data_IF_201268901539
#
_entry.id   IF_201268901539
#
_cell.length_a   1.000
_cell.length_b   1.000
_cell.length_c   1.000
_cell.angle_alpha   90.00
_cell.angle_beta   90.00
_cell.angle_gamma   90.00
#
_symmetry.space_group_name_H-M   'P 1'
#
loop_
_entity.id
_entity.type
_entity.pdbx_description
1 polymer ?
#
# COMPACT_ATOMS: atom_id res chain seq x y z
N UNK A 1 -13.12 37.25 69.41
CA UNK A 1 -11.94 38.57 69.01
C UNK A 1 -10.74 38.20 69.34
N UNK A 2 -9.61 37.71 68.67
CA UNK A 2 -9.62 39.25 67.40
C UNK A 2 -8.57 37.93 66.54
N UNK A 3 -9.33 37.82 65.18
CA UNK A 3 -8.28 37.27 64.12
C UNK A 3 -7.12 38.17 63.40
N UNK A 4 -6.13 37.33 63.25
CA UNK A 4 -5.22 37.91 62.35
C UNK A 4 -5.06 37.62 61.07
N UNK A 5 -4.97 38.57 60.17
CA UNK A 5 -5.32 38.10 59.16
C UNK A 5 -4.22 39.84 57.99
N UNK A 6 -3.07 39.11 57.54
CA UNK A 6 -1.81 40.38 57.12
C UNK A 6 -2.59 40.20 55.83
N UNK A 7 -2.78 41.15 55.09
CA UNK A 7 -3.09 41.42 53.94
C UNK A 7 -1.41 41.71 53.64
N UNK A 8 -1.26 41.11 52.39
CA UNK A 8 0.14 41.49 51.19
C UNK A 8 -0.25 41.76 49.91
N UNK A 9 0.42 42.78 49.43
CA UNK A 9 -0.02 43.74 48.20
C UNK A 9 -0.03 43.04 47.34
N UNK A 10 -0.86 43.92 46.06
CA UNK A 10 -0.62 43.65 44.39
C UNK A 10 0.37 43.85 43.72
N UNK A 11 0.90 43.59 42.68
CA UNK A 11 1.39 43.91 41.47
C UNK A 11 1.07 42.68 40.25
N UNK A 12 0.65 42.91 39.26
CA UNK A 12 0.67 42.62 38.58
C UNK A 12 1.99 43.07 37.34
N UNK A 13 2.69 42.37 36.70
CA UNK A 13 3.55 42.79 35.46
C UNK A 13 3.62 41.81 34.69
N UNK A 14 2.82 42.92 33.54
CA UNK A 14 2.82 42.33 32.07
C UNK A 14 4.03 42.68 31.52
N UNK A 15 4.65 41.34 30.53
CA UNK A 15 5.40 40.75 30.16
C UNK A 15 4.72 40.62 28.53
N UNK A 16 4.97 41.72 27.94
CA UNK A 16 4.36 41.36 26.22
C UNK A 16 5.78 41.39 25.31
N UNK A 17 6.75 40.55 24.74
CA UNK A 17 7.49 40.93 23.92
C UNK A 17 7.45 39.81 22.64
N UNK A 18 6.94 40.47 21.78
CA UNK A 18 6.94 40.51 20.64
C UNK A 18 8.62 40.25 20.08
N UNK A 19 8.58 38.56 19.32
CA UNK A 19 9.62 38.24 18.36
C UNK A 19 9.94 38.37 17.04
N UNK A 20 10.43 39.10 16.25
CA UNK A 20 10.17 39.66 15.04
C UNK A 20 10.26 38.29 14.03
N UNK A 21 9.39 38.49 12.80
CA UNK A 21 9.15 37.27 11.67
C UNK A 21 10.33 37.96 10.94
N UNK A 22 10.95 36.48 10.26
CA UNK A 22 12.24 37.08 8.96
C UNK A 22 12.01 36.15 8.25
N UNK A 23 11.04 35.97 7.23
CA UNK A 23 11.26 35.62 5.79
C UNK A 23 10.16 36.28 4.79
N UNK A 24 10.61 37.98 4.57
CA UNK A 24 10.29 38.52 3.64
C UNK A 24 10.46 38.20 2.15
N UNK A 25 9.76 37.69 1.30
CA UNK A 25 9.91 37.50 0.02
C UNK A 25 10.98 38.64 -1.05
N UNK A 26 12.17 37.98 -1.56
CA UNK A 26 12.57 38.89 -2.47
C UNK A 26 12.76 38.25 -3.67
N UNK A 27 12.38 39.22 -4.75
CA UNK A 27 12.03 38.57 -6.37
C UNK A 27 13.27 39.08 -7.42
N UNK A 28 14.30 37.95 -7.03
CA UNK A 28 15.42 38.67 -8.19
C UNK A 28 15.14 37.35 -9.95
N UNK A 29 14.19 38.17 -10.40
CA UNK A 29 13.85 38.14 -11.91
C UNK A 29 15.27 37.96 -12.99
N UNK A 30 15.73 36.60 -13.22
CA UNK A 30 16.86 36.95 -14.37
C UNK A 30 16.06 36.22 -15.30
N UNK A 31 16.12 36.64 -16.73
CA UNK A 31 15.91 36.07 -18.05
C UNK A 31 17.07 35.75 -18.66
N UNK A 32 16.86 34.40 -18.80
CA UNK A 32 17.88 34.29 -19.67
C UNK A 32 17.22 33.26 -21.22
N UNK A 33 17.99 33.36 -21.81
CA UNK A 33 17.11 33.22 -23.34
C UNK A 33 17.70 31.69 -23.48
N UNK A 34 16.68 30.92 -24.15
CA UNK A 34 16.97 29.78 -24.85
C UNK A 34 17.08 29.58 -26.66
N UNK A 35 18.30 29.38 -26.98
CA UNK A 35 18.62 29.15 -28.47
C UNK A 35 17.18 28.47 -28.79
N UNK A 36 16.68 28.41 -29.61
CA UNK A 36 15.85 27.81 -31.09
C UNK A 36 16.21 26.76 -31.17
N UNK A 37 16.04 25.24 -31.41
CA UNK A 37 16.57 24.41 -32.19
C UNK A 37 15.76 24.19 -33.02
N UNK A 38 16.41 24.29 -34.72
CA UNK A 38 15.55 23.91 -36.14
C UNK A 38 15.46 22.63 -36.19
N UNK A 39 14.26 22.11 -36.14
CA UNK A 39 14.05 20.83 -36.80
C UNK A 39 13.55 20.69 -38.30
N UNK A 40 14.55 20.46 -39.08
CA UNK A 40 14.30 20.33 -40.78
C UNK A 40 13.94 18.48 -40.66
N UNK A 41 12.65 18.78 -40.88
CA UNK A 41 12.06 17.40 -41.80
C UNK A 41 12.57 17.13 -43.40
N UNK A 42 13.53 15.85 -43.66
CA UNK A 42 13.72 15.32 -44.59
C UNK A 42 12.89 14.25 -44.76
N UNK A 43 11.49 14.30 -45.89
CA UNK A 43 10.82 13.14 -46.44
C UNK A 43 12.08 13.02 -47.48
N UNK A 44 12.22 11.54 -47.83
CA UNK A 44 12.33 10.97 -49.12
C UNK A 44 11.40 10.47 -49.67
N UNK A 45 10.78 10.31 -50.46
CA UNK A 45 9.46 9.41 -51.22
C UNK A 45 10.19 8.16 -52.37
N UNK A 46 10.04 7.04 -52.41
CA UNK A 46 10.05 6.23 -53.86
C UNK A 46 11.48 5.09 -53.81
N UNK A 47 11.12 3.92 -54.01
CA UNK A 47 10.73 3.38 -55.04
C UNK A 47 10.60 2.12 -54.92
N UNK A 48 9.80 1.27 -55.94
CA UNK A 48 9.72 -0.09 -56.11
C UNK A 48 10.35 -0.49 -57.08
N UNK A 49 10.54 -2.12 -56.95
CA UNK A 49 10.79 -3.04 -57.97
C UNK A 49 10.79 -4.22 -57.69
N UNK A 50 9.68 -5.57 -57.55
CA UNK A 50 9.34 -6.37 -58.25
C UNK A 50 10.65 -7.43 -59.09
N UNK A 51 11.26 -8.22 -58.40
CA UNK A 51 10.31 -9.89 -59.28
C UNK A 51 11.59 -10.87 -58.99
N UNK A 52 10.39 -11.88 -58.99
CA UNK A 52 10.94 -13.32 -59.71
C UNK A 52 11.58 -14.60 -58.68
N UNK A 53 10.44 -15.47 -58.39
CA UNK A 53 10.21 -17.08 -58.52
C UNK A 53 11.88 -17.60 -57.86
N UNK A 54 12.18 -19.25 -57.46
CA UNK A 54 11.61 -19.88 -57.88
C UNK A 54 12.18 -21.05 -57.07
N UNK A 55 10.82 -21.88 -56.22
CA UNK A 55 10.15 -23.16 -56.16
C UNK A 55 10.90 -24.57 -55.92
N UNK A 56 10.10 -25.83 -55.28
CA UNK A 56 10.39 -26.92 -55.04
C UNK A 56 11.93 -27.20 -53.96
N UNK A 57 11.90 -28.69 -53.17
CA UNK A 57 10.89 -29.95 -53.21
C UNK A 57 10.24 -30.61 -52.28
N UNK A 58 9.51 -31.52 -52.18
CA UNK A 58 8.90 -32.01 -51.42
C UNK A 58 9.53 -33.32 -50.81
N UNK A 59 9.20 -34.21 -49.99
CA UNK A 59 8.69 -35.46 -49.92
C UNK A 59 8.21 -36.48 -48.36
N UNK A 60 6.84 -36.89 -49.31
CA UNK A 60 6.43 -37.64 -48.29
C UNK A 60 6.99 -39.32 -47.93
N UNK A 61 6.97 -39.63 -46.92
CA UNK A 61 6.82 -41.81 -47.03
C UNK A 61 6.39 -41.76 -45.49
N UNK A 62 5.15 -41.95 -44.86
CA UNK A 62 4.45 -43.38 -45.50
C UNK A 62 4.50 -44.43 -44.04
N UNK A 63 3.65 -45.37 -43.12
CA UNK A 63 3.92 -45.77 -42.00
C UNK A 63 3.36 -47.10 -42.58
N UNK A 64 4.01 -48.65 -41.83
CA UNK A 64 3.66 -49.70 -41.84
C UNK A 64 3.55 -50.43 -40.70
N UNK A 65 2.02 -51.08 -40.96
CA UNK A 65 1.16 -51.61 -39.87
C UNK A 65 1.96 -53.12 -38.67
N UNK A 66 0.94 -53.10 -37.55
CA UNK A 66 1.13 -54.36 -36.56
C UNK A 66 1.11 -55.51 -37.04
N UNK A 67 1.76 -56.29 -36.15
CA UNK A 67 1.09 -57.68 -35.99
C UNK A 67 0.58 -57.96 -34.57
N UNK A 68 -0.80 -59.06 -34.55
CA UNK A 68 -1.14 -59.25 -33.36
C UNK A 68 -0.99 -60.74 -32.39
N UNK A 69 -0.90 -60.55 -31.29
CA UNK A 69 -0.68 -61.31 -30.78
C UNK A 69 -1.87 -62.08 -29.83
N UNK A 70 -2.08 -63.18 -29.04
CA UNK A 70 -3.48 -63.51 -28.84
C UNK A 70 -3.36 -63.92 -27.23
N UNK A 71 -4.30 -63.59 -26.40
CA UNK A 71 -4.63 -63.85 -25.00
C UNK A 71 -4.05 -65.44 -24.45
N UNK A 72 -3.71 -65.98 -23.78
CA UNK A 72 -4.61 -65.61 -22.21
C UNK A 72 -3.86 -66.63 -21.30
N UNK A 73 -4.48 -67.43 -20.13
CA UNK A 73 -4.76 -66.36 -18.46
C UNK A 73 -3.64 -67.21 -17.18
N UNK A 74 -4.57 -66.88 -16.32
CA UNK A 74 -4.06 -67.54 -14.72
C UNK A 74 -2.53 -66.71 -14.10
N UNK A 75 -3.00 -66.29 -12.98
CA UNK A 75 -3.18 -66.49 -11.45
C UNK A 75 -3.54 -65.47 -10.63
N UNK A 76 -4.91 -65.95 -9.99
CA UNK A 76 -5.11 -66.20 -8.49
C UNK A 76 -4.73 -64.73 -7.76
N UNK A 77 -5.42 -64.15 -7.14
CA UNK A 77 -6.43 -64.34 -5.74
C UNK A 77 -5.56 -63.97 -5.00
N UNK A 78 -6.40 -63.12 -3.97
CA UNK A 78 -6.32 -62.92 -2.62
C UNK A 78 -5.31 -61.65 -2.80
N UNK A 79 -5.97 -60.26 -2.56
CA UNK A 79 -5.67 -59.65 -0.88
C UNK A 79 -7.51 -58.45 -1.44
N UNK A 80 -8.47 -58.84 -0.40
CA UNK A 80 -8.70 -57.96 -0.33
C UNK A 80 -8.77 -56.98 0.90
N UNK A 81 -9.16 -56.15 1.07
CA UNK A 81 -9.52 -55.22 2.17
C UNK A 81 -9.58 -53.62 1.37
N UNK A 82 -10.71 -53.22 1.40
CA UNK A 82 -11.64 -51.74 1.05
C UNK A 82 -10.30 -50.40 0.71
N UNK A 83 -9.79 -50.21 -0.59
CA UNK A 83 -9.26 -48.62 -0.65
C UNK A 83 -10.88 -48.04 -1.24
N UNK A 84 -11.38 -47.55 0.44
CA UNK A 84 -12.52 -46.39 0.55
C UNK A 84 -11.60 -45.27 -0.10
N UNK A 85 -12.33 -44.64 -1.20
CA UNK A 85 -12.11 -43.56 -2.14
C UNK A 85 -12.07 -42.62 -1.05
N UNK A 86 -11.08 -42.16 -0.91
CA UNK A 86 -10.50 -40.90 -0.31
C UNK A 86 -11.11 -39.88 -1.19
N UNK A 87 -11.75 -39.69 -1.25
CA UNK A 87 -12.71 -37.82 -1.77
C UNK A 87 -11.59 -36.82 -1.46
N UNK A 88 -10.79 -36.15 -2.15
CA UNK A 88 -9.79 -35.37 -1.91
C UNK A 88 -10.66 -34.22 -1.20
N UNK A 89 -10.52 -33.90 0.34
CA UNK A 89 -11.47 -32.84 0.70
C UNK A 89 -11.57 -31.77 -0.39
N UNK A 90 -12.28 -30.96 -0.05
CA UNK A 90 -13.05 -30.12 -1.04
C UNK A 90 -11.85 -28.75 -0.77
N UNK A 91 -11.34 -28.83 -2.55
CA UNK A 91 -10.19 -27.96 -2.38
C UNK A 91 -10.70 -26.86 -2.11
N UNK A 92 -9.49 -26.49 -0.80
CA UNK A 92 -9.56 -24.71 -0.36
C UNK A 92 -10.05 -24.13 -1.53
N UNK A 93 -11.53 -23.22 -1.43
CA UNK A 93 -11.83 -22.37 -2.01
C UNK A 93 -11.24 -21.40 -1.75
N UNK A 94 -9.90 -20.88 -2.74
CA UNK A 94 -9.22 -19.67 -2.49
C UNK A 94 -9.55 -18.30 -2.53
N UNK A 95 -9.90 -18.02 -1.29
CA UNK A 95 -10.59 -16.99 -0.70
C UNK A 95 -9.79 -15.79 -1.37
N UNK A 96 -9.77 -15.10 -1.51
CA UNK A 96 -9.19 -13.41 -2.29
C UNK A 96 -8.54 -12.99 -0.63
N UNK A 97 -7.34 -12.72 -0.46
CA UNK A 97 -6.24 -12.25 0.63
C UNK A 97 -7.45 -11.12 0.96
N UNK A 98 -7.09 -10.52 2.39
CA UNK A 98 -7.72 -9.74 2.71
C UNK A 98 -6.87 -8.15 2.58
N UNK A 99 -7.58 -7.07 1.96
CA UNK A 99 -6.19 -6.12 1.14
C UNK A 99 -6.43 -4.83 2.50
N UNK A 100 -5.84 -4.45 2.81
CA UNK A 100 -5.21 -3.05 3.78
C UNK A 100 -4.59 -2.14 3.21
N UNK A 101 -4.53 -1.05 2.80
CA UNK A 101 -4.16 0.09 1.94
C UNK A 101 -3.91 1.39 3.30
N UNK A 102 -2.60 1.63 3.37
CA UNK A 102 -2.43 2.78 4.21
C UNK A 102 -2.19 3.94 3.38
N UNK A 103 -2.70 5.18 3.86
CA UNK A 103 -2.61 6.26 2.91
C UNK A 103 -2.63 7.24 3.95
N UNK A 104 -1.12 7.99 3.23
CA UNK A 104 -0.78 9.77 4.12
C UNK A 104 -0.92 10.71 2.94
N UNK A 105 -0.11 11.87 3.48
CA UNK A 105 -0.65 12.69 2.24
C UNK A 105 0.53 12.39 1.10
N UNK A 106 1.85 12.35 1.34
CA UNK A 106 3.25 12.16 0.29
C UNK A 106 3.44 10.85 -0.12
N UNK A 107 3.08 9.63 0.94
CA UNK A 107 3.31 8.24 0.87
C UNK A 107 5.07 7.53 0.98
N UNK A 108 5.49 9.01 1.25
CA UNK A 108 7.15 8.65 1.56
C UNK A 108 7.49 8.28 3.45
N UNK A 109 6.74 8.22 4.14
CA UNK A 109 7.22 8.37 6.13
C UNK A 109 5.53 7.63 6.41
N UNK A 110 4.84 8.35 7.07
CA UNK A 110 3.57 7.66 7.67
C UNK A 110 2.59 6.23 7.49
N UNK A 111 2.67 6.41 6.14
CA UNK A 111 1.70 5.40 5.32
C UNK A 111 2.84 4.29 4.84
N UNK A 112 4.24 4.12 4.49
CA UNK A 112 5.26 3.58 4.27
C UNK A 112 5.78 2.52 5.77
N UNK A 113 5.58 3.13 6.30
CA UNK A 113 6.13 2.61 8.44
C UNK A 113 5.02 1.97 8.25
N UNK A 114 3.64 2.57 8.60
CA UNK A 114 2.72 2.07 8.59
C UNK A 114 1.99 0.42 8.49
N UNK A 115 2.63 0.29 6.51
CA UNK A 115 2.60 -0.90 6.08
C UNK A 115 3.76 -1.82 6.30
N UNK A 116 4.53 -1.32 6.23
CA UNK A 116 5.96 -2.32 6.90
C UNK A 116 5.89 -2.83 7.98
N UNK A 117 5.33 -1.97 9.28
CA UNK A 117 5.21 -2.26 10.68
C UNK A 117 3.57 -3.69 11.02
N UNK A 118 2.46 -3.49 9.66
CA UNK A 118 1.50 -4.33 9.59
C UNK A 118 1.87 -5.86 8.87
N UNK A 119 2.96 -5.62 8.40
CA UNK A 119 3.26 -6.69 6.97
C UNK A 119 4.08 -7.47 8.29
N UNK A 120 5.36 -6.83 9.02
CA UNK A 120 5.84 -7.43 10.27
C UNK A 120 5.04 -8.04 11.04
N UNK A 121 3.74 -7.95 11.57
CA UNK A 121 2.92 -8.45 12.13
C UNK A 121 2.37 -9.35 12.01
N UNK A 122 1.82 -9.00 10.56
CA UNK A 122 1.13 -10.35 9.85
C UNK A 122 2.03 -11.64 9.85
N UNK A 123 3.58 -11.23 9.54
CA UNK A 123 4.73 -12.36 9.05
C UNK A 123 4.74 -12.78 10.36
N UNK A 124 4.92 -12.45 11.45
CA UNK A 124 4.98 -12.79 12.80
C UNK A 124 4.07 -13.99 13.09
N UNK A 125 2.53 -13.72 12.77
CA UNK A 125 1.52 -14.39 12.98
C UNK A 125 1.78 -15.52 11.31
N UNK A 126 2.30 -15.71 10.70
CA UNK A 126 2.33 -16.62 9.48
C UNK A 126 1.11 -16.70 9.08
N UNK A 127 0.49 -14.80 8.65
CA UNK A 127 -0.63 -15.19 7.65
C UNK A 127 -0.18 -14.51 6.53
N UNK A 128 0.86 -14.25 6.03
CA UNK A 128 1.40 -13.59 4.70
C UNK A 128 0.28 -13.69 3.42
N UNK A 129 0.05 -14.87 3.77
CA UNK A 129 -1.15 -15.84 2.77
C UNK A 129 -2.28 -14.90 2.49
N UNK A 130 -2.96 -14.93 3.54
CA UNK A 130 -4.61 -14.18 3.72
C UNK A 130 -3.84 -12.64 3.42
N UNK A 131 -3.17 -12.15 3.61
CA UNK A 131 -2.93 -10.45 3.50
C UNK A 131 -2.97 -9.92 2.26
N UNK A 132 -3.42 -9.06 1.80
CA UNK A 132 -2.68 -8.11 0.81
C UNK A 132 -2.58 -6.83 1.58
N UNK A 133 -1.26 -6.07 1.04
CA UNK A 133 -0.79 -5.10 2.36
C UNK A 133 -0.04 -4.04 1.02
N UNK A 134 -0.37 -3.02 1.39
CA UNK A 134 0.61 -1.58 0.29
C UNK A 134 0.04 -0.21 0.70
N UNK A 135 0.56 0.65 0.46
CA UNK A 135 0.06 2.26 0.84
C UNK A 135 0.42 3.02 -0.22
N UNK A 136 -0.35 4.18 0.08
CA UNK A 136 -0.65 5.22 -1.06
C UNK A 136 -0.57 6.51 -0.57
N UNK A 137 -0.54 7.53 -1.37
CA UNK A 137 -0.25 9.01 -0.85
C UNK A 137 -1.58 9.82 -1.53
N UNK A 138 -2.30 10.16 -0.50
CA UNK A 138 -3.21 11.37 -1.27
C UNK A 138 -2.81 12.66 -2.66
N UNK A 139 -1.49 12.90 -2.67
CA UNK A 139 -0.97 13.32 -3.67
C UNK A 139 0.18 12.50 -4.35
N UNK A 140 0.21 12.82 -5.87
CA UNK A 140 1.11 12.42 -6.49
C UNK A 140 2.76 13.14 -6.51
N UNK A 141 3.02 13.93 -5.99
CA UNK A 141 4.12 14.76 -5.70
C UNK A 141 5.31 14.19 -5.51
N UNK A 142 5.19 12.88 -4.77
CA UNK A 142 6.75 11.80 -4.96
C UNK A 142 6.42 11.07 -5.64
N UNK A 143 5.48 10.57 -6.41
CA UNK A 143 5.69 9.11 -6.75
C UNK A 143 6.72 8.43 -7.73
N UNK A 144 6.93 7.52 -6.97
CA UNK A 144 8.27 6.46 -7.81
C UNK A 144 9.54 6.67 -6.80
N UNK A 145 9.35 7.50 -5.93
CA UNK A 145 10.64 8.03 -4.57
C UNK A 145 10.62 6.60 -3.55
N UNK A 146 11.46 6.09 -2.83
CA UNK A 146 11.75 5.81 -1.90
C UNK A 146 11.15 6.50 -0.70
N UNK A 147 11.03 5.46 0.32
CA UNK A 147 10.42 6.09 1.81
C UNK A 147 11.43 7.06 2.35
N UNK A 148 11.26 7.69 3.11
CA UNK A 148 11.82 9.30 4.05
C UNK A 148 13.36 8.18 4.73
N UNK A 149 14.25 8.26 4.32
CA UNK A 149 15.28 7.79 4.86
C UNK A 149 15.55 7.53 6.14
N UNK A 150 15.22 8.64 7.06
CA UNK A 150 14.87 8.90 8.42
C UNK A 150 13.97 8.02 9.05
N UNK A 151 12.70 7.86 8.22
CA UNK A 151 11.81 6.71 8.73
C UNK A 151 12.60 5.40 8.38
N UNK A 152 12.99 5.20 7.57
CA UNK A 152 13.52 4.09 7.05
C UNK A 152 14.70 3.38 8.46
N UNK A 153 15.89 4.24 8.69
CA UNK A 153 16.49 4.27 9.47
C UNK A 153 15.85 4.08 11.29
N UNK A 154 14.98 4.99 11.34
CA UNK A 154 14.28 4.78 12.75
C UNK A 154 13.66 3.31 12.65
N UNK A 155 12.51 2.97 11.73
CA UNK A 155 12.04 1.54 11.87
C UNK A 155 13.19 0.66 11.83
N UNK A 156 13.97 0.64 11.06
CA UNK A 156 15.53 -0.64 11.53
C UNK A 156 15.89 -0.48 12.56
N UNK A 157 15.74 0.28 13.47
CA UNK A 157 16.43 0.06 14.41
C UNK A 157 15.47 -0.49 15.43
N UNK A 158 14.10 -1.27 14.80
CA UNK A 158 13.06 -1.78 15.50
C UNK A 158 13.09 -3.46 15.08
N UNK A 159 13.65 -3.52 13.58
CA UNK A 159 13.49 -4.64 12.80
C UNK A 159 12.79 -4.82 12.23
N UNK A 160 12.38 -3.39 11.50
CA UNK A 160 11.52 -3.34 10.42
C UNK A 160 11.93 -2.67 9.14
N UNK A 161 12.05 -3.15 8.08
CA UNK A 161 12.15 -2.93 7.04
C UNK A 161 11.04 -2.01 5.71
N UNK A 162 11.37 -0.63 5.62
CA UNK A 162 10.41 -0.06 5.12
C UNK A 162 10.90 0.27 3.38
N UNK A 163 10.22 -0.74 2.58
CA UNK A 163 10.63 -0.93 1.29
C UNK A 163 9.67 -0.52 0.20
N UNK A 164 8.92 0.55 0.98
CA UNK A 164 7.86 0.95 0.05
C UNK A 164 8.32 2.23 -1.06
N UNK A 165 7.51 1.72 -2.54
CA UNK A 165 7.74 3.03 -3.21
C UNK A 165 6.64 4.24 -3.33
N UNK A 166 6.91 5.38 -3.43
CA UNK A 166 5.50 6.19 -3.60
C UNK A 166 4.88 5.95 -4.33
N UNK A 167 3.26 5.80 -4.03
CA UNK A 167 2.39 5.92 -5.30
C UNK A 167 1.41 7.23 -4.98
N UNK A 168 0.47 7.69 -6.06
CA UNK A 168 -0.84 8.40 -5.54
C UNK A 168 -1.77 6.92 -5.39
N UNK A 169 -2.78 7.59 -4.11
CA UNK A 169 -4.18 7.01 -4.31
C UNK A 169 -4.83 6.70 -5.98
N UNK A 170 -5.53 5.79 -6.36
CA UNK A 170 -6.28 5.53 -7.90
C UNK A 170 -7.90 5.20 -7.42
N UNK A 171 -8.39 5.17 -8.57
CA UNK A 171 -9.67 4.87 -8.20
C UNK A 171 -10.13 3.28 -8.37
N UNK A 172 -9.15 2.20 -8.19
CA UNK A 172 -8.97 0.81 -8.32
C UNK A 172 -8.43 0.59 -7.04
N UNK A 173 -8.37 1.64 -6.09
CA UNK A 173 -7.86 1.29 -4.27
C UNK A 173 -9.14 1.14 -3.89
N UNK A 174 -10.25 1.86 -4.52
CA UNK A 174 -11.46 1.63 -3.47
C UNK A 174 -12.52 0.18 -3.86
N UNK A 175 -12.18 -0.46 -5.08
CA UNK A 175 -12.32 -1.59 -5.76
C UNK A 175 -11.63 -2.92 -4.67
N UNK A 176 -10.05 -2.74 -5.21
CA UNK A 176 -8.98 -3.55 -4.72
C UNK A 176 -9.25 -3.74 -3.16
N UNK A 177 -8.59 -2.90 -2.50
CA UNK A 177 -9.12 -3.00 -0.99
C UNK A 177 -10.32 -2.73 0.07
N UNK A 178 -10.27 -3.91 1.29
CA UNK A 178 -10.99 -4.13 1.83
C UNK A 178 -11.34 -2.87 3.05
N UNK A 179 -9.97 -2.51 3.43
CA UNK A 179 -9.59 -1.42 4.46
C UNK A 179 -8.99 -0.39 3.88
N UNK A 180 -9.50 0.52 4.07
CA UNK A 180 -8.18 2.04 4.11
C UNK A 180 -8.45 3.00 5.15
N UNK A 181 -6.77 3.29 5.48
CA UNK A 181 -6.36 3.67 6.65
C UNK A 181 -5.71 4.98 6.55
N UNK A 182 -6.47 6.11 6.66
CA UNK A 182 -6.28 7.17 6.64
C UNK A 182 -5.07 7.64 8.19
N UNK A 183 -4.00 8.22 7.42
CA UNK A 183 -2.95 8.53 8.69
C UNK A 183 -3.06 10.09 9.72
N UNK A 184 -3.93 10.41 9.13
CA UNK A 184 -4.31 12.07 9.64
C UNK A 184 -6.21 11.95 9.23
N UNK A 185 -6.57 13.41 10.05
CA UNK A 185 -8.44 13.83 9.21
C UNK A 185 -8.15 14.51 7.57
N UNK A 186 -6.98 14.99 7.62
CA UNK A 186 -6.79 15.76 6.59
C UNK A 186 -6.94 14.86 5.24
N UNK A 187 -5.69 13.47 5.57
CA UNK A 187 -5.96 12.48 4.50
C UNK A 187 -7.41 12.08 4.86
N UNK A 188 -8.03 11.62 5.62
CA UNK A 188 -9.30 11.11 5.35
C UNK A 188 -10.40 11.86 4.69
N UNK A 189 -10.46 12.96 4.58
CA UNK A 189 -11.23 14.02 3.85
C UNK A 189 -10.61 14.23 2.28
N UNK A 190 -9.56 13.85 2.33
CA UNK A 190 -9.00 13.91 1.21
C UNK A 190 -9.50 12.84 -0.10
N UNK A 191 -9.47 11.68 0.80
CA UNK A 191 -9.49 10.38 0.67
C UNK A 191 -10.97 10.25 -0.05
N UNK A 192 -12.15 10.75 0.44
CA UNK A 192 -13.28 10.82 0.64
C UNK A 192 -13.80 11.80 -0.76
N UNK A 193 -13.10 12.87 -0.66
CA UNK A 193 -13.35 14.09 -1.61
C UNK A 193 -12.66 13.43 -3.06
N UNK A 194 -11.28 12.50 -3.06
CA UNK A 194 -10.98 11.83 -4.26
C UNK A 194 -12.00 10.77 -4.67
N UNK A 195 -12.61 9.59 -3.93
CA UNK A 195 -13.72 9.41 -4.34
C UNK A 195 -14.87 9.92 -5.12
N UNK A 196 -15.68 11.06 -4.16
CA UNK A 196 -16.39 11.47 -5.02
C UNK A 196 -16.56 12.14 -6.37
N UNK A 197 -15.29 12.77 -6.31
CA UNK A 197 -14.57 13.23 -8.24
C UNK A 197 -15.04 12.02 -8.90
N UNK A 198 -14.39 10.76 -8.57
CA UNK A 198 -13.78 9.25 -9.50
C UNK A 198 -14.88 8.41 -9.49
N UNK A 199 -16.13 8.55 -8.91
CA UNK A 199 -17.86 7.64 -8.28
C UNK A 199 -18.36 8.11 -10.00
N UNK A 200 -18.52 9.40 -10.39
CA UNK A 200 -18.92 9.82 -11.08
C UNK A 200 -18.81 9.68 -12.95
N UNK A 201 -16.72 8.98 -12.85
CA UNK A 201 -16.08 8.77 -14.05
C UNK A 201 -15.99 7.95 -13.87
N UNK A 202 -16.02 6.55 -13.10
CA UNK A 202 -15.47 5.03 -13.09
C UNK A 202 -16.99 4.46 -12.00
N UNK A 203 -16.33 3.04 -12.21
CA UNK A 203 -17.44 2.41 -11.55
C UNK A 203 -16.95 2.11 -10.47
N UNK A 204 -17.55 2.79 -9.64
CA UNK A 204 -17.22 2.42 -7.96
C UNK A 204 -18.28 2.18 -6.87
N UNK A 205 -18.11 1.46 -6.35
CA UNK A 205 -19.14 0.96 -5.43
C UNK A 205 -19.38 2.24 -4.71
N UNK A 206 -20.10 2.53 -4.57
CA UNK A 206 -21.41 3.48 -2.81
C UNK A 206 -20.79 3.01 -1.38
N UNK A 207 -20.36 1.67 -1.29
CA UNK A 207 -19.81 1.52 -0.40
C UNK A 207 -18.36 1.38 0.30
N UNK A 208 -17.20 2.70 -0.90
CA UNK A 208 -16.57 3.21 -1.16
C UNK A 208 -15.55 3.65 0.24
N UNK A 209 -16.56 4.54 0.69
CA UNK A 209 -16.67 5.66 1.49
C UNK A 209 -16.51 4.92 3.16
N UNK A 210 -16.96 3.87 3.39
CA UNK A 210 -17.29 3.05 4.20
C UNK A 210 -16.02 2.28 4.95
N UNK A 211 -15.50 2.09 3.58
CA UNK A 211 -13.86 1.57 4.24
C UNK A 211 -12.87 2.28 4.76
N UNK A 212 -12.93 3.51 4.31
CA UNK A 212 -12.40 4.56 5.19
C UNK A 212 -12.11 4.77 6.62
N UNK A 213 -11.09 4.69 7.25
CA UNK A 213 -11.17 5.00 8.59
C UNK A 213 -9.87 5.38 9.07
N UNK A 214 -9.54 5.87 10.06
CA UNK A 214 -8.73 6.73 10.58
C UNK A 214 -7.66 5.67 11.46
N UNK A 215 -6.35 5.34 11.23
CA UNK A 215 -5.01 4.52 11.96
C UNK A 215 -5.69 4.86 13.34
N UNK A 216 -5.25 5.86 13.96
CA UNK A 216 -6.03 6.26 14.80
C UNK A 216 -6.91 5.33 15.67
N UNK A 217 -7.62 5.11 14.89
CA UNK A 217 -9.42 4.27 15.57
C UNK A 217 -8.93 3.15 16.20
N UNK A 218 -7.66 2.54 15.70
CA UNK A 218 -7.19 1.37 15.80
C UNK A 218 -6.10 1.24 17.60
N UNK A 219 -5.98 2.50 17.82
CA UNK A 219 -4.87 2.55 18.69
C UNK A 219 -5.36 2.46 19.86
N UNK A 220 -5.01 1.00 21.03
CA UNK A 220 -5.48 0.71 22.63
C UNK A 220 -4.55 1.45 23.33
N UNK A 221 -3.44 1.87 23.60
CA UNK A 221 -2.32 2.16 24.10
C UNK A 221 -2.32 3.52 23.93
N UNK A 222 -2.56 4.30 23.15
CA UNK A 222 -2.34 5.84 22.68
C UNK A 222 -3.25 5.98 22.83
N UNK A 223 -3.92 7.43 22.80
CA UNK A 223 -5.12 8.30 22.92
C UNK A 223 -4.95 9.72 22.45
N UNK A 224 -4.22 9.56 20.68
CA UNK A 224 -3.83 10.49 19.78
C UNK A 224 -5.15 10.01 18.89
N UNK A 225 -5.26 10.83 18.20
CA UNK A 225 -6.34 11.06 17.61
C UNK A 225 -6.15 10.51 16.00
N UNK A 226 -4.90 10.62 15.68
CA UNK A 226 -4.10 10.60 14.76
C UNK A 226 -2.31 10.65 14.65
N UNK A 227 -2.05 10.39 13.02
CA UNK A 227 -0.81 10.12 13.13
C UNK A 227 0.11 11.46 13.45
N UNK A 228 0.95 11.92 13.37
CA UNK A 228 1.19 13.33 13.56
C UNK A 228 2.22 13.11 12.63
N UNK A 229 2.30 14.56 11.87
CA UNK A 229 3.45 14.29 10.95
C UNK A 229 4.94 14.68 11.58
N UNK A 230 6.11 13.76 11.05
CA UNK A 230 6.73 13.71 11.98
C UNK A 230 8.16 14.74 11.53
N UNK A 231 7.80 15.90 10.66
CA UNK A 231 8.71 16.54 10.19
C UNK A 231 8.66 17.79 10.92
N UNK A 232 7.98 18.09 11.78
CA UNK A 232 8.07 19.19 12.63
C UNK A 232 8.85 18.84 14.39
N UNK A 233 9.18 16.97 14.36
CA UNK A 233 9.43 16.40 16.17
C UNK A 233 11.03 15.75 15.92
N UNK A 234 11.78 16.41 14.95
CA UNK A 234 12.77 15.87 15.08
C UNK A 234 13.16 14.37 14.80
N UNK A 235 13.88 14.03 15.74
CA UNK A 235 14.41 12.10 15.35
C UNK A 235 13.18 11.85 16.38
N UNK A 236 12.72 12.72 17.27
CA UNK A 236 11.38 11.84 18.33
C UNK A 236 10.22 12.14 18.04
N UNK A 237 10.29 12.28 16.78
CA UNK A 237 8.68 12.87 15.76
C UNK A 237 8.61 11.64 14.84
N UNK A 238 9.87 10.97 14.98
CA UNK A 238 9.46 9.73 13.94
C UNK A 238 9.30 8.44 14.56
N UNK A 239 9.80 8.04 15.93
CA UNK A 239 9.95 7.37 16.61
C UNK A 239 8.70 7.18 17.62
N UNK A 240 7.76 8.59 17.61
CA UNK A 240 6.27 8.37 18.17
C UNK A 240 5.55 8.12 17.16
N UNK A 241 5.85 7.86 15.97
CA UNK A 241 4.94 7.77 14.83
C UNK A 241 5.04 6.32 14.61
N UNK A 242 6.09 5.98 14.90
CA UNK A 242 6.25 3.63 14.86
C UNK A 242 5.47 3.88 16.36
N UNK A 243 5.83 4.47 17.43
CA UNK A 243 4.73 4.05 18.74
C UNK A 243 3.14 3.96 18.59
N UNK A 244 2.92 4.98 17.92
CA UNK A 244 1.14 5.40 17.37
C UNK A 244 0.73 3.52 16.31
N UNK A 245 1.81 3.67 15.30
CA UNK A 245 1.58 2.66 14.45
C UNK A 245 2.09 0.93 15.11
N UNK A 246 2.57 0.71 15.71
CA UNK A 246 2.43 -0.55 16.69
C UNK A 246 1.27 -0.65 17.24
N UNK A 247 1.02 -0.04 18.11
CA UNK A 247 -0.26 -0.07 18.59
C UNK A 247 -1.23 0.07 17.72
N UNK A 248 -1.61 0.72 16.94
CA UNK A 248 -2.93 0.90 16.09
C UNK A 248 -2.66 -0.90 15.24
N UNK A 249 -1.50 -0.94 14.49
CA UNK A 249 -1.56 -2.23 14.15
C UNK A 249 -1.84 -3.42 14.10
N UNK A 250 -1.25 -3.79 15.59
CA UNK A 250 -1.41 -4.42 16.64
C UNK A 250 -2.92 -5.04 16.85
N UNK A 251 -3.44 -3.93 17.22
CA UNK A 251 -5.36 -3.89 17.87
C UNK A 251 -5.67 -4.44 16.14
N UNK A 252 -5.37 -3.85 15.07
CA UNK A 252 -5.99 -3.98 13.58
C UNK A 252 -5.98 -5.18 13.45
N UNK A 253 -4.54 -5.77 13.96
CA UNK A 253 -4.74 -7.27 13.01
C UNK A 253 -5.73 -8.07 13.92
N UNK A 254 -5.36 -7.70 15.57
CA UNK A 254 -6.36 -8.47 16.47
C UNK A 254 -8.14 -8.64 15.63
N UNK A 255 -8.80 -7.45 15.56
CA UNK A 255 -10.00 -7.13 15.34
C UNK A 255 -10.52 -7.66 13.48
N UNK A 256 -9.35 -7.63 12.71
CA UNK A 256 -9.11 -8.37 11.15
C UNK A 256 -9.72 -10.00 11.39
N UNK A 257 -8.63 -10.43 12.40
CA UNK A 257 -8.79 -12.14 12.73
C UNK A 257 -10.26 -12.36 13.52
N UNK A 258 -10.45 -11.64 14.27
CA UNK A 258 -11.78 -11.67 14.67
C UNK A 258 -13.03 -11.58 13.73
N UNK A 259 -12.91 -10.82 12.92
CA UNK A 259 -14.24 -10.32 12.27
C UNK A 259 -14.43 -11.10 11.20
N UNK A 260 -13.14 -12.02 10.73
CA UNK A 260 -13.38 -12.56 9.54
C UNK A 260 -12.32 -14.35 9.97
N UNK A 261 -13.28 -15.06 10.01
CA UNK A 261 -13.19 -16.29 10.71
C UNK A 261 -12.43 -17.37 10.08
N UNK A 262 -12.01 -16.91 8.44
CA UNK A 262 -11.44 -17.92 7.54
C UNK A 262 -9.74 -16.99 7.24
N UNK A 263 -9.93 -15.97 7.99
CA UNK A 263 -7.61 -15.65 8.62
C UNK A 263 -7.23 -15.91 9.68
N UNK A 264 -8.34 -16.82 10.91
CA UNK A 264 -7.92 -17.40 11.66
C UNK A 264 -6.74 -18.70 11.36
N UNK A 265 -5.69 -18.89 12.43
CA UNK A 265 -4.27 -19.72 11.62
C UNK A 265 -5.03 -21.41 11.71
#
# INVERSE_FOLDING_TARGET
MVAATVASTSTAAAYSSLAPNPTARDPVRRRTTHPLVAATNRHVHGRTVTSLRQIHSRDHFANPPRPLFVASPAEAEAEEMAVEASTPAPAEASRKPFAVLFVCLGNICRSPAAEAVFRNLVSKRGLESKFQIDSAGTIGYHEGNKADSRMISTSKKRGIEVTSISRPIKPSDFRNFDLILAMDRQNYEDILSSFDRWQHKETLLDSGPKKVKLMCSYCKRHTESEVPDPYYGGAKGFEKVLDLLEDACESLLDSIVAENENISA
#
